data_IF_819833109731
#
_entry.id   IF_819833109731
#
_cell.length_a   1.000
_cell.length_b   1.000
_cell.length_c   1.000
_cell.angle_alpha   90.00
_cell.angle_beta   90.00
_cell.angle_gamma   90.00
#
_symmetry.space_group_name_H-M   'P 1'
#
loop_
_entity.id
_entity.type
_entity.pdbx_description
1 polymer ?
#
# COMPACT_ATOMS: atom_id res chain seq x y z
N UNK A 1 -7.69 5.20 -12.87
CA UNK A 1 -8.38 4.43 -11.95
C UNK A 1 -7.68 2.83 -12.07
N UNK A 2 -7.39 2.04 -11.19
CA UNK A 2 -6.64 0.79 -11.01
C UNK A 2 -8.08 -0.20 -10.23
N UNK A 3 -8.01 -1.52 -10.60
CA UNK A 3 -9.20 -2.62 -9.95
C UNK A 3 -8.07 -4.05 -10.24
N UNK A 4 -8.05 -4.59 -8.90
CA UNK A 4 -7.20 -5.82 -9.05
C UNK A 4 -7.30 -6.53 -8.01
N UNK A 5 -6.47 -7.52 -7.39
CA UNK A 5 -6.36 -8.48 -6.29
C UNK A 5 -5.42 -7.64 -5.23
N UNK A 6 -5.83 -7.82 -3.81
CA UNK A 6 -4.60 -7.33 -2.73
C UNK A 6 -4.61 -8.63 -2.04
N UNK A 7 -3.25 -9.07 -2.02
CA UNK A 7 -2.89 -9.76 -0.93
C UNK A 7 -1.84 -8.70 0.33
N UNK A 8 -2.60 -9.68 1.33
CA UNK A 8 -1.86 -8.73 2.84
C UNK A 8 -0.70 -9.63 3.52
N UNK A 9 0.48 -9.32 4.18
CA UNK A 9 1.31 -9.87 4.26
C UNK A 9 1.54 -9.20 5.77
N UNK A 10 1.41 -9.75 7.29
CA UNK A 10 1.84 -9.49 8.28
C UNK A 10 2.81 -10.27 8.77
N UNK A 11 3.25 -10.04 9.78
CA UNK A 11 3.93 -10.48 10.98
C UNK A 11 3.79 -12.38 10.51
N UNK A 12 2.62 -13.06 10.54
CA UNK A 12 2.46 -14.22 10.71
C UNK A 12 2.28 -15.17 9.02
N UNK A 13 2.85 -14.54 8.68
CA UNK A 13 3.33 -14.82 7.07
C UNK A 13 4.50 -15.84 6.86
N UNK A 14 3.85 -17.22 6.16
CA UNK A 14 5.03 -18.37 6.28
C UNK A 14 5.53 -18.08 4.77
N UNK A 15 5.29 -16.81 4.20
CA UNK A 15 6.05 -16.41 3.18
C UNK A 15 7.39 -16.10 3.15
N UNK A 16 8.32 -16.43 3.10
CA UNK A 16 10.07 -16.05 3.21
C UNK A 16 10.06 -14.78 2.47
N UNK A 17 9.85 -15.09 1.36
CA UNK A 17 10.10 -13.78 0.10
C UNK A 17 9.36 -12.15 0.74
N UNK A 18 8.55 -12.57 0.94
CA UNK A 18 7.24 -11.36 1.68
C UNK A 18 7.44 -10.85 3.13
N UNK A 19 7.99 -11.95 3.79
CA UNK A 19 8.47 -11.62 5.39
C UNK A 19 9.82 -10.91 5.22
N UNK A 20 10.86 -10.97 4.24
CA UNK A 20 12.11 -10.09 4.06
C UNK A 20 12.26 -8.52 3.09
N UNK A 21 10.54 -8.48 2.44
CA UNK A 21 9.84 -7.38 2.02
C UNK A 21 9.14 -6.61 2.90
N UNK A 22 8.78 -7.59 3.88
CA UNK A 22 8.02 -6.62 5.29
C UNK A 22 9.56 -5.71 5.98
N UNK A 23 10.00 -6.53 6.24
CA UNK A 23 11.81 -5.98 6.73
C UNK A 23 11.93 -5.14 6.28
N UNK A 24 12.55 -4.82 4.68
CA UNK A 24 13.26 -3.81 4.29
C UNK A 24 11.89 -2.47 3.53
N UNK A 25 10.56 -3.18 3.68
CA UNK A 25 9.85 -1.82 3.61
C UNK A 25 9.89 -0.98 5.06
N UNK A 26 10.01 -1.75 6.02
CA UNK A 26 9.86 -1.16 7.30
C UNK A 26 11.27 -0.57 7.21
N UNK A 27 12.21 -0.79 6.98
CA UNK A 27 13.50 -0.24 7.56
C UNK A 27 13.61 1.15 6.21
N UNK A 28 12.88 0.96 5.12
CA UNK A 28 13.10 2.31 4.07
C UNK A 28 11.93 3.53 4.47
N UNK A 29 11.14 2.77 5.50
CA UNK A 29 9.97 4.24 5.66
C UNK A 29 10.74 5.35 6.78
N UNK A 30 9.93 6.23 6.92
CA UNK A 30 10.65 7.80 7.33
C UNK A 30 10.24 7.38 9.18
N UNK A 31 11.10 7.81 10.18
CA UNK A 31 10.56 7.94 11.47
C UNK A 31 8.99 8.03 11.64
N UNK A 32 8.52 8.77 11.22
CA UNK A 32 7.15 9.84 10.94
C UNK A 32 6.31 8.53 10.59
N UNK A 33 6.71 8.14 9.28
CA UNK A 33 6.30 6.73 9.30
C UNK A 33 5.98 5.64 10.14
N UNK A 34 7.06 5.29 10.96
CA UNK A 34 7.12 3.86 11.79
C UNK A 34 6.31 4.35 12.78
N UNK A 35 6.45 5.48 13.24
CA UNK A 35 5.72 6.18 14.72
C UNK A 35 4.56 5.91 14.50
N UNK A 36 3.69 5.79 13.58
CA UNK A 36 1.78 5.84 13.49
C UNK A 36 1.84 4.39 14.16
N UNK A 37 2.33 3.63 13.92
CA UNK A 37 2.18 1.86 13.96
C UNK A 37 2.67 1.44 15.92
N UNK A 38 3.25 2.60 16.44
CA UNK A 38 3.00 2.68 17.81
C UNK A 38 2.16 3.63 18.36
N UNK A 39 1.25 4.29 17.71
CA UNK A 39 0.68 5.12 18.35
C UNK A 39 -0.56 4.32 19.26
N UNK A 40 -1.59 4.62 19.65
CA UNK A 40 -2.82 4.07 20.12
C UNK A 40 -3.51 3.46 19.12
N UNK A 41 -4.36 2.59 19.32
CA UNK A 41 -4.93 1.78 18.18
C UNK A 41 -6.35 3.12 17.31
N UNK A 42 -5.78 2.67 16.24
CA UNK A 42 -6.78 3.65 15.15
C UNK A 42 -8.51 3.34 15.76
N UNK A 43 -9.10 3.78 15.64
CA UNK A 43 -10.79 3.70 15.71
C UNK A 43 -11.44 3.76 17.10
N UNK A 44 -9.86 3.75 18.50
CA UNK A 44 -10.66 4.28 19.51
C UNK A 44 -10.39 5.20 19.97
N UNK A 45 -11.26 5.56 21.14
CA UNK A 45 -11.17 6.94 21.84
C UNK A 45 -10.00 7.54 21.88
N UNK A 46 -9.36 8.84 21.59
CA UNK A 46 -8.16 9.47 21.92
C UNK A 46 -7.92 9.26 23.56
N UNK A 47 -6.34 9.34 23.80
CA UNK A 47 -6.04 9.78 24.90
C UNK A 47 -6.69 10.79 25.75
N UNK A 48 -6.09 10.85 26.99
CA UNK A 48 -6.42 12.20 27.91
C UNK A 48 -5.38 13.15 27.40
N UNK A 49 -4.03 13.33 26.75
CA UNK A 49 -3.16 14.24 26.20
C UNK A 49 -2.67 13.29 25.16
N UNK A 50 -1.49 14.20 24.36
CA UNK A 50 -0.85 14.05 22.81
C UNK A 50 0.46 12.97 24.16
N UNK A 51 0.49 12.66 25.16
CA UNK A 51 1.78 12.41 25.19
C UNK A 51 2.28 10.79 24.39
N UNK A 52 1.56 10.49 24.30
CA UNK A 52 1.38 8.54 23.40
C UNK A 52 1.87 9.19 21.97
N UNK A 53 2.00 9.94 21.58
CA UNK A 53 2.07 10.28 19.94
C UNK A 53 3.31 11.13 19.90
N UNK A 54 3.75 11.55 20.93
CA UNK A 54 4.98 12.05 21.40
C UNK A 54 6.03 11.12 21.96
N UNK A 55 6.24 10.14 21.31
CA UNK A 55 6.97 8.78 21.93
C UNK A 55 8.35 8.83 20.73
N UNK A 56 9.26 8.63 21.48
CA UNK A 56 10.77 8.08 20.48
C UNK A 56 10.12 7.26 18.92
N UNK A 57 11.39 7.72 18.36
CA UNK A 57 11.38 6.78 17.55
C UNK A 57 10.85 5.50 17.36
N UNK A 58 10.17 4.90 16.69
CA UNK A 58 10.22 3.11 16.66
C UNK A 58 10.90 2.93 15.61
N UNK A 59 11.65 1.76 16.69
CA UNK A 59 13.04 1.21 16.18
C UNK A 59 12.89 0.66 14.85
N UNK A 60 14.07 1.05 14.38
CA UNK A 60 14.10 0.89 12.70
C UNK A 60 14.52 -0.68 12.35
N UNK A 61 14.86 -1.62 13.17
CA UNK A 61 15.32 -2.56 13.03
C UNK A 61 14.36 -3.79 13.54
N UNK A 62 13.52 -3.43 14.37
CA UNK A 62 12.46 -4.18 14.88
C UNK A 62 10.99 -3.36 14.47
N UNK A 63 10.55 -4.66 13.34
CA UNK A 63 9.37 -4.66 12.69
C UNK A 63 8.37 -4.56 13.71
N UNK A 64 7.22 -3.38 14.11
CA UNK A 64 6.28 -3.51 14.22
C UNK A 64 5.18 -4.96 14.06
N UNK A 65 4.68 -5.81 15.30
CA UNK A 65 3.74 -6.57 14.95
C UNK A 65 2.76 -6.02 14.16
N UNK A 66 1.98 -5.36 14.68
CA UNK A 66 0.62 -4.67 13.37
C UNK A 66 1.33 -4.17 12.33
N UNK A 67 2.31 -3.97 11.88
CA UNK A 67 2.91 -3.30 10.48
C UNK A 67 2.52 -4.53 9.40
N UNK A 68 2.24 -4.15 8.47
CA UNK A 68 1.91 -5.18 7.40
C UNK A 68 2.09 -4.73 6.05
N UNK A 69 2.58 -5.31 4.49
CA UNK A 69 2.76 -4.93 3.46
C UNK A 69 1.23 -5.34 2.37
N UNK A 70 1.20 -4.46 1.79
CA UNK A 70 -0.02 -4.54 1.10
C UNK A 70 0.42 -4.84 -0.13
N UNK A 71 0.29 -6.04 -0.96
CA UNK A 71 0.71 -5.64 -2.63
C UNK A 71 -0.63 -5.89 -3.49
N UNK A 72 -0.91 -4.63 -4.11
CA UNK A 72 -1.73 -4.87 -5.07
C UNK A 72 -1.21 -5.64 -6.73
N UNK A 73 -2.11 -6.21 -7.03
CA UNK A 73 -2.08 -6.94 -8.09
C UNK A 73 -3.16 -6.34 -9.48
N UNK A 74 -2.60 -5.32 -10.13
CA UNK A 74 -3.56 -4.87 -11.24
C UNK A 74 -4.37 -5.93 -12.10
N UNK A 75 -5.50 -5.47 -12.22
CA UNK A 75 -6.35 -6.52 -13.14
C UNK A 75 -6.71 -5.37 -14.20
N UNK A 76 -6.98 -4.31 -13.95
CA UNK A 76 -7.30 -3.45 -14.88
C UNK A 76 -7.04 -1.96 -14.09
N UNK A 77 -6.58 -1.47 -15.62
CA UNK A 77 -6.29 -0.06 -15.61
C UNK A 77 -7.09 0.59 -16.51
N UNK A 78 -7.41 1.83 -15.84
CA UNK A 78 -8.12 2.83 -16.42
C UNK A 78 -7.36 4.10 -16.57
N UNK A 79 -7.08 4.90 -18.09
CA UNK A 79 -5.84 6.08 -18.05
C UNK A 79 -6.97 7.26 -18.79
N UNK A 80 -6.98 8.08 -17.97
CA UNK A 80 -7.89 9.20 -19.01
C UNK A 80 -6.98 10.20 -18.84
N UNK A 81 -6.78 11.09 -19.92
CA UNK A 81 -5.55 12.09 -19.79
C UNK A 81 -6.64 13.30 -20.21
N UNK A 82 -6.72 14.19 -19.21
CA UNK A 82 -7.63 15.69 -19.52
C UNK A 82 -6.41 16.46 -20.36
N UNK A 83 -5.35 16.31 -20.98
CA UNK A 83 -4.73 17.33 -21.87
C UNK A 83 -5.00 17.13 -23.20
N UNK A 84 -5.85 17.46 -23.94
CA UNK A 84 -6.91 17.39 -25.65
C UNK A 84 -7.81 17.81 -25.63
N UNK A 85 -8.63 17.74 -26.83
CA UNK A 85 -9.54 17.98 -27.25
C UNK A 85 -10.02 17.17 -28.51
N UNK A 86 -10.71 15.87 -28.33
CA UNK A 86 -11.16 15.49 -27.21
C UNK A 86 -10.29 15.01 -26.18
N UNK A 87 -10.47 14.78 -25.25
CA UNK A 87 -9.65 13.89 -23.97
C UNK A 87 -9.56 12.34 -24.53
N UNK A 88 -8.36 11.69 -23.77
CA UNK A 88 -7.92 10.64 -24.35
C UNK A 88 -8.31 9.66 -23.32
N UNK A 89 -8.49 8.45 -23.39
CA UNK A 89 -8.97 7.60 -22.43
C UNK A 89 -8.35 5.98 -23.13
N UNK A 90 -8.30 4.96 -22.12
CA UNK A 90 -7.67 3.73 -22.75
C UNK A 90 -7.66 2.81 -21.81
N UNK A 91 -8.51 2.11 -21.46
CA UNK A 91 -8.45 0.49 -20.40
C UNK A 91 -7.91 -0.46 -21.33
N UNK A 92 -7.31 -0.33 -20.04
CA UNK A 92 -5.88 -2.05 -20.10
C UNK A 92 -6.70 -3.43 -19.32
N UNK A 93 -6.48 -4.31 -19.61
CA UNK A 93 -7.39 -5.42 -19.25
C UNK A 93 -5.73 -6.76 -18.95
N UNK A 94 -5.55 -7.29 -17.96
CA UNK A 94 -4.81 -8.33 -17.93
C UNK A 94 -5.57 -9.64 -18.71
N UNK A 95 -4.58 -10.54 -19.05
CA UNK A 95 -5.54 -11.47 -19.96
C UNK A 95 -5.10 -12.48 -18.36
N UNK A 96 -5.91 -14.05 -19.18
CA UNK A 96 -5.64 -15.06 -18.39
C UNK A 96 -4.19 -15.82 -18.58
N UNK A 97 -3.41 -15.49 -19.30
CA UNK A 97 -1.72 -16.12 -19.73
C UNK A 97 -1.15 -14.43 -19.18
N UNK A 98 -1.53 -13.93 -18.38
CA UNK A 98 -0.73 -12.60 -17.66
C UNK A 98 -0.30 -11.55 -18.74
N UNK A 99 -0.67 -11.55 -20.17
CA UNK A 99 -0.24 -10.39 -21.00
C UNK A 99 -1.43 -9.32 -20.88
N UNK A 100 -1.41 -8.11 -21.58
CA UNK A 100 -2.17 -7.13 -21.39
C UNK A 100 -2.35 -6.83 -22.60
N UNK A 101 -3.80 -6.50 -22.61
CA UNK A 101 -4.96 -5.65 -23.77
C UNK A 101 -4.53 -3.97 -23.68
N UNK A 102 -4.69 -3.27 -24.19
CA UNK A 102 -5.34 -1.61 -24.42
C UNK A 102 -6.11 -1.64 -25.29
N UNK A 103 -7.20 -0.60 -24.80
CA UNK A 103 -8.18 -0.41 -26.00
C UNK A 103 -8.67 1.13 -25.88
N UNK A 104 -8.66 2.24 -26.12
CA UNK A 104 -8.60 3.26 -26.68
C UNK A 104 -10.28 3.55 -26.45
N UNK A 105 -10.89 4.05 -26.00
CA UNK A 105 -11.94 4.52 -25.64
C UNK A 105 -12.80 6.29 -25.59
N UNK A 106 -13.78 6.04 -25.73
CA UNK A 106 -13.96 7.71 -25.40
C UNK A 106 -14.00 8.02 -24.08
N UNK A 107 -13.52 9.51 -23.30
CA UNK A 107 -13.36 9.74 -21.87
C UNK A 107 -14.51 9.58 -21.28
#
# INVERSE_FOLDING_TARGET
RIRGQVALFGEDTDNVMMHKLREQAWKNMSDAARNGFVWPAPGVSPPADDSSFLQAAADKERVAENFSILVFHPQHVDHLVLKGNPQRRRKHNRKEDGSWDAVPCNP
#
